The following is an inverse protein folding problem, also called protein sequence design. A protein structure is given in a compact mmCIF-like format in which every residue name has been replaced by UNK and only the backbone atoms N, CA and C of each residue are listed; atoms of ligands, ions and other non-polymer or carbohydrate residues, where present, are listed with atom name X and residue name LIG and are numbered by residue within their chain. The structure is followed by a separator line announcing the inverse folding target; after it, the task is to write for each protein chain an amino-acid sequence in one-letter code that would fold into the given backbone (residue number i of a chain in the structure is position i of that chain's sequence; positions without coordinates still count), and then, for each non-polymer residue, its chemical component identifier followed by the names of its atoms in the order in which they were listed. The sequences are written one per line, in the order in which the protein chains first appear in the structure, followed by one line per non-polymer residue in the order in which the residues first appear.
data_IF_630418405054
#
_entry.id   IF_630418405054
#
_cell.length_a   1.000
_cell.length_b   1.000
_cell.length_c   1.000
_cell.angle_alpha   90.00
_cell.angle_beta   90.00
_cell.angle_gamma   90.00
#
_symmetry.space_group_name_H-M   'P 1'
#
loop_
_entity.id
_entity.type
_entity.pdbx_description
1 polymer ?
#
# COMPACT_ATOMS: atom_id res chain seq x y z
N UNK A 1 20.71 3.71 -0.88
CA UNK A 1 20.20 2.32 -0.96
C UNK A 1 19.77 2.15 -2.54
N UNK A 2 20.00 1.63 -3.31
CA UNK A 2 19.49 1.70 -4.69
C UNK A 2 17.61 1.36 -4.57
N UNK A 3 16.86 1.93 -4.56
CA UNK A 3 15.57 1.16 -5.23
C UNK A 3 15.45 -0.13 -6.08
N UNK A 4 15.48 -1.73 -5.69
CA UNK A 4 15.38 -2.41 -6.28
C UNK A 4 14.08 -2.29 -6.80
N UNK A 5 14.22 -2.73 -7.94
CA UNK A 5 12.51 -2.51 -8.89
C UNK A 5 12.37 -4.22 -8.90
N UNK A 6 10.94 -4.34 -8.73
CA UNK A 6 10.31 -5.76 -8.45
C UNK A 6 9.43 -6.19 -9.92
N UNK A 7 9.56 -6.71 -10.51
CA UNK A 7 8.86 -6.89 -12.03
C UNK A 7 7.78 -7.53 -11.65
N UNK A 8 6.20 -7.19 -12.14
CA UNK A 8 5.03 -7.59 -12.11
C UNK A 8 4.85 -7.84 -13.31
N UNK A 9 3.72 -8.89 -13.51
CA UNK A 9 3.05 -9.09 -14.98
C UNK A 9 1.91 -8.51 -14.81
N UNK A 10 1.61 -8.25 -16.18
CA UNK A 10 0.51 -7.30 -16.76
C UNK A 10 -1.21 -6.98 -16.24
N UNK A 11 -1.31 -7.36 -14.93
CA UNK A 11 -2.01 -7.56 -13.90
C UNK A 11 -1.84 -6.64 -12.72
N UNK A 12 -0.14 -6.93 -12.11
CA UNK A 12 0.33 -6.10 -11.58
C UNK A 12 0.51 -7.31 -10.12
N UNK A 13 0.42 -8.55 -10.89
CA UNK A 13 1.04 -9.75 -9.79
C UNK A 13 2.66 -10.04 -9.83
N UNK A 14 2.84 -10.59 -9.14
CA UNK A 14 3.90 -10.99 -8.91
C UNK A 14 4.27 -12.31 -9.12
N UNK A 15 5.26 -12.78 -10.32
CA UNK A 15 5.28 -13.78 -11.07
C UNK A 15 5.44 -14.96 -10.09
N UNK A 16 5.45 -16.33 -9.96
CA UNK A 16 5.76 -17.27 -9.77
C UNK A 16 7.09 -17.52 -9.72
N UNK A 17 7.70 -17.93 -8.59
CA UNK A 17 8.92 -17.82 -7.99
C UNK A 17 10.04 -16.77 -7.17
N UNK A 18 9.33 -15.58 -7.38
CA UNK A 18 9.18 -14.12 -7.16
C UNK A 18 9.54 -14.68 -5.16
N UNK A 19 10.51 -13.68 -4.36
CA UNK A 19 11.20 -13.97 -3.40
C UNK A 19 10.56 -12.83 -3.04
N UNK A 20 9.56 -13.02 -2.27
CA UNK A 20 8.22 -12.66 -1.14
C UNK A 20 9.78 -11.38 -0.06
N UNK A 21 10.51 -12.08 0.52
CA UNK A 21 10.85 -11.88 1.46
C UNK A 21 11.74 -10.85 1.55
N UNK A 22 12.21 -11.17 0.40
CA UNK A 22 13.23 -10.15 -0.55
C UNK A 22 12.26 -8.52 -1.10
N UNK A 23 11.43 -9.03 -1.84
CA UNK A 23 10.13 -8.06 -2.32
C UNK A 23 9.79 -7.16 -0.55
N UNK A 24 9.37 -7.84 0.61
CA UNK A 24 9.22 -6.90 1.51
C UNK A 24 10.38 -6.36 2.34
N UNK A 25 11.15 -6.67 2.29
CA UNK A 25 12.44 -6.23 2.80
C UNK A 25 12.82 -4.92 1.97
N UNK A 26 12.74 -4.68 1.06
CA UNK A 26 13.31 -3.84 0.18
C UNK A 26 12.02 -3.49 -0.99
N UNK A 27 11.12 -3.63 -1.20
CA UNK A 27 10.17 -2.95 -2.30
C UNK A 27 9.69 -1.38 -1.58
N UNK A 28 9.59 -0.88 -2.83
CA UNK A 28 8.91 0.34 -2.77
C UNK A 28 7.27 -0.05 -2.41
N UNK A 29 6.73 1.38 -2.78
CA UNK A 29 4.94 1.28 -2.95
C UNK A 29 4.72 0.22 -3.93
N UNK A 30 4.86 0.20 -5.15
CA UNK A 30 4.06 -0.83 -6.07
C UNK A 30 4.65 -2.17 -5.75
N UNK A 31 5.76 -2.68 -5.53
CA UNK A 31 5.82 -3.92 -4.76
C UNK A 31 5.21 -4.16 -4.12
N UNK A 32 5.19 -3.89 -2.37
CA UNK A 32 4.08 -3.57 -1.68
C UNK A 32 2.89 -3.99 -1.97
N UNK A 33 2.11 -3.12 -2.66
CA UNK A 33 0.96 -3.18 -3.37
C UNK A 33 0.48 -4.73 -4.14
N UNK A 34 1.57 -4.96 -5.00
CA UNK A 34 1.91 -6.12 -5.83
C UNK A 34 1.60 -7.49 -4.87
N UNK A 35 2.42 -7.41 -3.84
CA UNK A 35 2.33 -8.67 -2.69
C UNK A 35 1.11 -8.71 -2.15
N UNK A 36 -0.35 -7.43 -1.72
CA UNK A 36 -1.38 -7.57 -1.38
C UNK A 36 -2.21 -7.87 -2.38
N UNK A 37 -2.34 -7.38 -3.88
CA UNK A 37 -3.00 -7.71 -4.97
C UNK A 37 -2.26 -9.50 -5.79
N UNK A 38 -1.62 -9.97 -5.18
CA UNK A 38 -1.56 -11.42 -5.64
C UNK A 38 -1.51 -12.06 -4.19
N UNK A 39 -1.56 -11.94 -3.25
CA UNK A 39 -2.67 -12.67 -1.89
C UNK A 39 -4.22 -12.55 -2.15
N UNK A 40 -4.55 -11.49 -2.88
CA UNK A 40 -5.73 -11.29 -2.99
C UNK A 40 -6.64 -12.15 -4.38
N UNK A 41 -5.83 -11.96 -5.00
CA UNK A 41 -5.83 -13.55 -6.09
C UNK A 41 -6.25 -14.28 -6.05
N UNK A 42 -4.98 -14.81 -4.94
CA UNK A 42 -5.05 -15.96 -3.99
C UNK A 42 -6.15 -17.03 -3.62
N UNK A 43 -6.38 -15.81 -2.67
CA UNK A 43 -7.75 -16.14 -1.90
C UNK A 43 -8.99 -16.64 -2.94
N UNK A 44 -8.78 -15.52 -3.80
CA UNK A 44 -10.15 -15.53 -4.62
C UNK A 44 -10.04 -16.84 -5.52
N UNK A 45 -8.71 -17.19 -6.33
CA UNK A 45 -9.11 -18.42 -6.61
C UNK A 45 -9.53 -19.50 -6.17
N UNK A 46 -8.88 -19.69 -4.83
CA UNK A 46 -9.08 -21.13 -4.07
C UNK A 46 -10.46 -20.89 -3.66
N UNK A 47 -10.61 -19.99 -3.33
CA UNK A 47 -12.18 -19.95 -2.82
C UNK A 47 -13.54 -20.33 -4.08
N UNK A 48 -12.61 -19.78 -5.52
CA UNK A 48 -13.43 -20.22 -6.59
C UNK A 48 -13.00 -22.12 -6.43
N UNK A 49 -12.40 -22.23 -6.54
CA UNK A 49 -11.74 -24.00 -6.53
C UNK A 49 -12.43 -24.55 -5.24
N UNK A 50 -12.77 -23.59 -3.98
CA UNK A 50 -13.40 -25.17 -3.21
C UNK A 50 -15.02 -24.60 -3.54
N UNK A 51 -15.49 -23.65 -3.92
CA UNK A 51 -17.08 -23.63 -4.65
C UNK A 51 -17.25 -24.78 -5.66
N UNK A 52 -16.44 -25.47 -6.21
CA UNK A 52 -16.55 -25.85 -7.46
C UNK A 52 -16.24 -27.47 -6.76
N UNK A 53 -15.69 -27.59 -5.80
CA UNK A 53 -15.35 -28.71 -5.01
C UNK A 53 -16.47 -29.02 -4.29
N UNK A 54 -17.50 -28.48 -3.96
CA UNK A 54 -18.80 -28.50 -3.31
C UNK A 54 -19.80 -28.73 -4.02
N UNK A 55 -19.59 -28.32 -5.60
CA UNK A 55 -20.65 -28.65 -5.91
C UNK A 55 -21.65 -27.16 -6.48
N UNK A 56 -21.27 -25.87 -5.92
CA UNK A 56 -21.58 -24.78 -5.97
C UNK A 56 -21.45 -23.95 -7.22
N UNK A 57 -20.74 -24.73 -8.11
CA UNK A 57 -20.04 -23.92 -9.25
C UNK A 57 -21.83 -23.31 -10.38
N UNK A 58 -21.84 -22.29 -10.47
CA UNK A 58 -23.11 -21.48 -10.79
C UNK A 58 -22.74 -21.89 -13.03
N UNK A 59 -21.67 -22.28 -12.91
CA UNK A 59 -21.31 -22.35 -14.31
C UNK A 59 -21.80 -23.29 -14.97
N UNK A 60 -21.73 -23.69 -16.70
CA UNK A 60 -21.68 -23.88 -17.37
C UNK A 60 -20.69 -25.48 -17.46
N UNK A 61 -19.67 -25.12 -17.04
CA UNK A 61 -18.36 -25.52 -17.15
C UNK A 61 -17.23 -25.60 -15.72
N UNK A 62 -18.05 -26.20 -15.18
CA UNK A 62 -17.12 -26.24 -13.69
C UNK A 62 -16.12 -26.85 -14.11
N UNK A 63 -14.98 -27.52 -14.70
CA UNK A 63 -13.97 -28.20 -15.04
C UNK A 63 -13.14 -27.18 -15.79
N UNK A 64 -13.89 -26.46 -16.83
CA UNK A 64 -12.79 -25.80 -17.60
C UNK A 64 -12.65 -24.17 -16.62
N UNK A 65 -13.44 -23.76 -16.14
CA UNK A 65 -13.09 -22.77 -14.28
C UNK A 65 -12.01 -23.18 -13.69
N UNK A 66 -12.20 -24.55 -13.50
CA UNK A 66 -11.60 -25.19 -12.49
C UNK A 66 -9.78 -24.47 -13.31
N UNK A 67 -9.68 -25.71 -14.51
CA UNK A 67 -8.00 -25.27 -15.31
C UNK A 67 -7.74 -23.49 -15.50
N UNK A 68 -8.69 -23.16 -15.53
CA UNK A 68 -8.45 -21.40 -15.87
C UNK A 68 -7.85 -20.97 -14.37
N UNK A 69 -8.41 -21.55 -12.62
CA UNK A 69 -8.74 -21.12 -11.65
C UNK A 69 -6.73 -21.65 -11.54
N UNK A 70 -6.64 -23.14 -11.42
CA UNK A 70 -5.70 -23.44 -11.61
C UNK A 70 -4.24 -22.98 -12.22
N UNK A 71 -4.55 -22.49 -13.51
CA UNK A 71 -3.75 -21.90 -13.94
C UNK A 71 -2.84 -20.71 -13.58
N UNK A 72 -4.08 -20.04 -13.10
CA UNK A 72 -3.83 -18.54 -12.51
C UNK A 72 -2.93 -18.52 -11.12
N UNK A 73 -3.06 -19.63 -10.40
CA UNK A 73 -2.36 -20.04 -8.93
C UNK A 73 -1.19 -20.11 -9.37
N UNK A 74 -0.75 -21.29 -10.12
CA UNK A 74 0.43 -21.54 -11.42
C UNK A 74 1.18 -20.75 -11.41
N UNK A 75 1.33 -19.23 -11.93
CA UNK A 75 1.70 -18.02 -12.18
C UNK A 75 2.11 -17.42 -11.54
N UNK A 76 1.15 -16.89 -10.46
CA UNK A 76 1.87 -16.10 -9.33
C UNK A 76 2.44 -16.58 -8.29
N UNK A 77 3.41 -15.79 -7.56
CA UNK A 77 3.96 -16.05 -6.38
C UNK A 77 3.23 -16.79 -5.16
N UNK A 78 4.11 -17.16 -4.47
CA UNK A 78 3.32 -17.94 -3.08
C UNK A 78 3.00 -16.73 -2.47
N UNK A 79 2.22 -16.33 -1.77
CA UNK A 79 1.95 -15.30 -0.27
C UNK A 79 1.03 -15.84 0.40
N UNK A 80 1.87 -15.78 1.44
CA UNK A 80 1.03 -16.06 2.96
C UNK A 80 0.29 -15.16 3.22
N UNK A 81 -1.35 -15.53 4.04
CA UNK A 81 -1.67 -14.08 4.85
C UNK A 81 -0.78 -13.22 5.69
N UNK A 82 0.39 -13.97 6.23
CA UNK A 82 1.11 -12.98 7.45
C UNK A 82 2.04 -12.41 6.21
N UNK A 83 2.60 -12.54 5.06
CA UNK A 83 3.23 -11.66 4.75
C UNK A 83 2.75 -10.39 3.57
N UNK A 84 0.97 -11.01 3.30
CA UNK A 84 0.21 -9.88 2.41
C UNK A 84 -0.05 -8.53 4.11
N UNK A 85 -0.39 -8.77 5.33
CA UNK A 85 -0.24 -8.26 6.53
C UNK A 85 0.72 -7.38 6.48
N UNK A 86 1.68 -7.98 6.40
CA UNK A 86 3.52 -7.34 6.78
C UNK A 86 3.60 -6.24 4.97
N UNK A 87 3.01 -6.36 4.43
CA UNK A 87 3.12 -5.78 2.73
C UNK A 87 2.22 -4.46 2.96
N UNK A 88 0.78 -4.85 3.59
CA UNK A 88 -0.16 -3.70 4.17
C UNK A 88 0.09 -2.88 5.39
N UNK A 89 0.56 -3.31 6.60
CA UNK A 89 1.38 -2.68 7.60
C UNK A 89 2.63 -1.64 7.02
N UNK A 90 3.60 -2.31 5.94
CA UNK A 90 4.77 -1.10 5.84
C UNK A 90 3.43 -0.43 4.60
N UNK A 91 2.97 -0.33 3.67
CA UNK A 91 2.03 -0.16 2.69
C UNK A 91 1.47 1.61 3.60
N UNK A 92 0.92 0.92 4.64
CA UNK A 92 0.25 2.37 5.48
C UNK A 92 0.98 3.02 6.08
N UNK A 93 2.23 2.72 6.24
CA UNK A 93 3.12 3.21 7.00
C UNK A 93 3.99 4.04 6.14
N UNK A 94 4.11 4.12 4.73
CA UNK A 94 4.48 4.47 3.55
C UNK A 94 3.97 5.64 3.49
N UNK A 95 2.63 5.14 3.44
CA UNK A 95 1.53 6.54 2.94
C UNK A 95 1.38 7.49 3.79
N UNK A 96 1.30 6.94 5.46
CA UNK A 96 1.35 8.09 6.31
C UNK A 96 2.64 8.77 6.16
N UNK A 97 3.50 8.52 5.89
CA UNK A 97 4.75 9.28 5.78
C UNK A 97 4.89 10.41 4.43
N UNK A 98 4.19 9.61 3.24
CA UNK A 98 3.64 10.89 2.31
C UNK A 98 2.97 11.74 2.43
N UNK A 99 1.77 11.49 3.47
CA UNK A 99 0.77 12.22 3.99
C UNK A 99 1.72 13.82 4.24
N UNK A 100 2.74 13.23 5.18
CA UNK A 100 3.68 14.30 5.95
C UNK A 100 3.49 15.58 4.92
N UNK A 101 4.43 15.20 3.90
CA UNK A 101 4.93 16.32 3.08
C UNK A 101 4.33 16.63 1.81
N UNK A 102 2.95 15.77 1.42
CA UNK A 102 1.81 16.28 0.87
C UNK A 102 1.15 17.15 1.23
N UNK A 103 0.69 16.96 3.03
CA UNK A 103 0.07 18.27 3.66
C UNK A 103 1.28 19.33 3.47
N UNK A 104 2.63 19.47 3.36
CA UNK A 104 3.16 21.01 3.12
C UNK A 104 3.49 21.12 2.23
N UNK A 105 3.49 20.62 0.99
CA UNK A 105 3.32 20.93 -0.46
C UNK A 105 2.19 21.48 -0.86
N UNK A 106 0.97 20.73 -0.01
CA UNK A 106 -0.58 21.54 -0.11
C UNK A 106 -0.45 23.28 0.62
N UNK A 107 -0.21 23.25 1.88
CA UNK A 107 0.35 24.54 2.45
C UNK A 107 1.01 25.63 1.40
N UNK A 108 2.50 24.92 0.59
CA UNK A 108 2.98 26.12 -0.08
C UNK A 108 2.64 26.18 -1.21
N UNK A 109 1.29 25.39 -2.07
CA UNK A 109 0.43 26.12 -2.91
C UNK A 109 -0.33 26.99 -2.61
N UNK A 110 -0.66 27.20 -1.01
CA UNK A 110 -2.05 27.95 -0.91
C UNK A 110 -2.95 27.31 -0.23
N UNK A 111 -3.05 26.20 -0.09
CA UNK A 111 -4.26 25.34 0.44
C UNK A 111 -4.28 25.81 1.84
N UNK A 112 -6.20 25.93 2.13
CA UNK A 112 -5.83 25.78 3.95
C UNK A 112 -5.64 24.83 4.62
N UNK A 113 -5.92 24.92 5.98
CA UNK A 113 -5.66 23.68 6.88
C UNK A 113 -7.27 23.40 6.87
N UNK A 114 -8.40 23.99 6.40
CA UNK A 114 -9.78 23.53 6.31
C UNK A 114 -9.88 22.60 5.24
N UNK A 115 -9.41 23.20 4.12
CA UNK A 115 -9.11 22.30 3.10
C UNK A 115 -8.40 21.17 2.90
N UNK A 116 -7.34 21.37 3.63
CA UNK A 116 -6.38 19.87 3.82
C UNK A 116 -7.21 19.14 5.00
N UNK A 117 -7.97 19.74 6.12
CA UNK A 117 -8.82 19.06 6.96
C UNK A 117 -9.97 18.04 5.83
N UNK A 118 -10.69 18.51 5.13
CA UNK A 118 -11.78 18.27 4.55
C UNK A 118 -11.04 16.93 3.52
N UNK A 119 -9.97 17.25 3.05
CA UNK A 119 -9.47 15.85 1.94
C UNK A 119 -9.23 14.73 2.55
N UNK A 120 -8.96 15.07 4.23
CA UNK A 120 -8.36 13.89 4.94
C UNK A 120 -9.29 13.38 5.90
N UNK A 121 -10.62 13.72 5.48
CA UNK A 121 -11.92 13.26 6.35
C UNK A 121 -11.65 13.74 7.61
N UNK A 122 -11.12 15.20 8.24
CA UNK A 122 -10.48 15.61 9.38
C UNK A 122 -10.81 17.00 9.66
N UNK A 123 -11.00 17.80 10.93
CA UNK A 123 -11.13 19.00 11.06
C UNK A 123 -10.00 20.09 10.66
N UNK A 124 -10.22 21.20 10.40
CA UNK A 124 -8.91 22.07 10.58
C UNK A 124 -8.04 21.51 11.71
N UNK A 125 -8.65 21.60 12.92
CA UNK A 125 -8.29 21.64 14.13
C UNK A 125 -6.80 20.26 13.73
N UNK A 126 -7.64 19.05 13.72
CA UNK A 126 -7.31 18.03 13.76
C UNK A 126 -6.01 17.34 12.47
N UNK A 127 -6.05 18.10 11.19
CA UNK A 127 -5.35 17.96 10.32
C UNK A 127 -3.91 19.03 10.75
N UNK A 128 -4.41 20.58 11.46
CA UNK A 128 -3.14 20.95 11.88
C UNK A 128 -1.96 20.13 13.21
N UNK A 129 -2.86 19.74 14.05
CA UNK A 129 -2.60 18.76 15.20
C UNK A 129 -1.90 17.43 14.71
N UNK A 130 -2.29 17.16 13.82
CA UNK A 130 -1.31 15.40 13.03
C UNK A 130 -0.28 15.82 12.91
N UNK A 131 0.02 17.40 11.65
CA UNK A 131 1.24 17.79 11.09
C UNK A 131 2.37 17.89 12.15
N UNK A 132 1.69 19.27 13.08
CA UNK A 132 2.87 19.02 14.16
C UNK A 132 2.99 18.32 15.03
N UNK A 133 2.41 16.90 15.09
CA UNK A 133 3.03 16.05 16.06
C UNK A 133 4.17 14.90 14.93
N UNK A 134 4.16 15.29 13.22
CA UNK A 134 4.78 14.91 12.85
C UNK A 134 6.10 15.58 12.26
N UNK A 135 6.14 16.99 12.43
CA UNK A 135 7.21 17.67 12.92
C UNK A 135 8.24 17.31 14.28
N UNK A 136 7.14 17.02 14.89
CA UNK A 136 7.70 17.01 16.63
C UNK A 136 8.65 15.29 16.46
N UNK A 137 7.63 14.03 15.95
CA UNK A 137 8.56 12.96 15.52
C UNK A 137 9.57 13.12 14.58
N UNK A 138 9.62 13.48 13.40
CA UNK A 138 10.85 14.01 12.32
C UNK A 138 12.09 14.01 13.04
N UNK A 139 11.68 15.51 13.96
CA UNK A 139 12.51 16.56 15.10
C UNK A 139 13.59 15.72 15.31
N UNK A 140 12.68 14.30 16.17
CA UNK A 140 12.98 13.63 17.06
C UNK A 140 14.02 12.65 16.83
N UNK A 141 13.59 11.91 15.67
CA UNK A 141 13.75 10.41 15.33
C UNK A 141 14.94 10.80 14.01
N UNK A 142 14.55 11.65 13.16
CA UNK A 142 15.38 11.67 11.88
C UNK A 142 15.94 12.98 11.63
N UNK A 143 16.31 13.75 12.26
CA UNK A 143 16.63 14.67 12.41
C UNK A 143 17.53 15.73 11.24
N UNK A 144 18.79 14.66 10.30
CA UNK A 144 19.88 14.85 9.72
C UNK A 144 18.98 15.00 8.28
N UNK A 145 17.51 14.04 8.39
CA UNK A 145 16.66 13.84 6.73
C UNK A 145 15.37 15.22 6.71
N UNK A 146 15.31 15.47 7.22
CA UNK A 146 14.00 16.53 7.78
C UNK A 146 15.13 17.97 7.55
N UNK A 147 13.91 18.85 6.51
CA UNK A 147 14.33 20.06 6.31
C UNK A 147 13.12 21.02 7.33
N UNK A 148 13.64 21.04 8.83
CA UNK A 148 12.14 21.44 10.27
C UNK A 148 12.08 23.19 9.72
N UNK A 149 13.15 23.65 9.08
CA UNK A 149 12.86 25.14 9.08
C UNK A 149 11.41 25.78 7.64
N UNK A 150 11.93 24.67 6.55
CA UNK A 150 10.22 24.33 5.28
C UNK A 150 8.96 24.11 6.37
N UNK A 151 9.49 23.12 7.17
CA UNK A 151 7.84 22.37 8.01
C UNK A 151 7.50 23.25 8.62
N UNK A 152 7.82 24.18 9.56
CA UNK A 152 7.71 24.76 10.36
C UNK A 152 6.97 26.34 9.74
N UNK A 153 7.55 26.65 8.31
CA UNK A 153 6.95 27.78 7.70
C UNK A 153 5.49 27.43 7.45
N UNK A 154 5.08 26.22 7.29
CA UNK A 154 3.32 26.32 6.55
C UNK A 154 2.44 26.35 8.19
N UNK A 155 2.97 26.14 8.86
CA UNK A 155 2.08 26.24 10.17
C UNK A 155 1.02 27.54 10.63
N UNK A 156 1.53 28.59 9.85
CA UNK A 156 0.43 29.56 9.72
C UNK A 156 -0.97 29.64 9.81
N UNK A 157 -1.68 30.66 10.33
CA UNK A 157 -3.26 30.45 10.06
C UNK A 157 -4.02 30.13 8.69
N UNK A 158 -3.30 30.49 8.03
CA UNK A 158 -4.24 29.98 6.46
C UNK A 158 -5.07 29.12 6.12
#
# INVERSE_FOLDING_TARGET
MGIQYFETDSLGYLPAGTDISAVLADGDVRALIAVWHTYSSIKLYRSGLAKIDQGESRGDDPEGTRAVLESGLAKIAEVTPVQALEANRRLVDLLTGYRWFVMRDAREAGDSWTSIGEALDMSKQGALDWYKRKIAFQEEFVPDFHDTDRARAVLGEG
#
